data_IF_257713922322
#
_entry.id   IF_257713922322
#
_cell.length_a   1.000
_cell.length_b   1.000
_cell.length_c   1.000
_cell.angle_alpha   90.00
_cell.angle_beta   90.00
_cell.angle_gamma   90.00
#
_symmetry.space_group_name_H-M   'P 1'
#
loop_
_entity.id
_entity.type
_entity.pdbx_description
1 polymer ?
#
# COMPACT_ATOMS: atom_id res chain seq x y z
N UNK A 1 -17.29 -6.99 -16.52
CA UNK A 1 -16.86 -5.65 -15.62
C UNK A 1 -15.26 -5.92 -15.06
N UNK A 2 -14.20 -5.15 -15.25
CA UNK A 2 -13.07 -5.54 -14.52
C UNK A 2 -13.21 -4.92 -13.23
N UNK A 3 -13.28 -5.52 -11.61
CA UNK A 3 -13.50 -5.09 -10.49
C UNK A 3 -12.28 -3.95 -10.13
N UNK A 4 -10.90 -4.27 -10.16
CA UNK A 4 -9.91 -3.42 -10.17
C UNK A 4 -8.90 -3.59 -10.84
N UNK A 5 -7.84 -2.63 -11.46
CA UNK A 5 -6.85 -2.59 -11.87
C UNK A 5 -5.82 -2.45 -11.31
N UNK A 6 -4.77 -3.91 -11.02
CA UNK A 6 -4.03 -3.88 -10.43
C UNK A 6 -2.59 -3.42 -10.23
N UNK A 7 -1.80 -2.37 -10.21
CA UNK A 7 -0.51 -2.35 -9.72
C UNK A 7 0.08 -2.44 -9.03
N UNK A 8 1.35 -2.57 -8.93
CA UNK A 8 2.60 -2.91 -7.94
C UNK A 8 3.74 -1.71 -8.08
N UNK A 9 3.82 -0.78 -7.60
CA UNK A 9 4.85 0.61 -7.56
C UNK A 9 5.25 0.50 -6.01
N UNK A 10 6.01 -0.44 -5.61
CA UNK A 10 6.50 -0.25 -4.48
C UNK A 10 7.52 1.12 -4.42
N UNK A 11 8.13 1.94 -5.42
CA UNK A 11 8.77 3.46 -6.04
C UNK A 11 7.69 4.46 -5.32
N UNK A 12 6.45 4.12 -5.04
CA UNK A 12 6.15 5.37 -4.82
C UNK A 12 6.09 5.84 -3.42
N UNK A 13 7.03 5.15 -2.39
CA UNK A 13 7.35 5.12 -1.25
C UNK A 13 9.00 5.58 -0.96
N UNK A 14 9.26 5.11 -2.17
CA UNK A 14 11.07 5.86 -2.33
C UNK A 14 11.67 6.88 -1.74
N UNK A 15 12.62 6.89 -0.98
CA UNK A 15 13.18 8.00 -0.62
C UNK A 15 13.86 8.80 -1.76
N UNK A 16 13.89 8.09 -3.01
CA UNK A 16 14.73 8.74 -4.05
C UNK A 16 13.75 9.46 -4.80
N UNK A 17 13.72 10.82 -5.17
CA UNK A 17 12.53 11.22 -5.67
C UNK A 17 12.16 10.93 -7.20
N UNK A 18 13.16 10.51 -8.07
CA UNK A 18 13.04 10.20 -9.04
C UNK A 18 12.77 8.24 -9.63
N UNK A 19 12.78 7.74 -8.54
CA UNK A 19 12.13 6.36 -8.19
C UNK A 19 10.55 6.71 -8.25
N UNK A 20 10.46 7.61 -6.97
CA UNK A 20 9.16 8.22 -6.74
C UNK A 20 8.24 8.66 -7.72
N UNK A 21 8.63 9.63 -8.64
CA UNK A 21 8.34 10.16 -9.61
C UNK A 21 7.80 9.42 -10.96
N UNK A 22 8.55 8.27 -11.01
CA UNK A 22 8.47 7.42 -11.82
C UNK A 22 7.36 6.09 -11.80
N UNK A 23 7.45 6.25 -10.66
CA UNK A 23 6.22 5.18 -9.95
C UNK A 23 4.96 6.24 -10.01
N UNK A 24 4.73 6.98 -9.71
CA UNK A 24 3.54 7.99 -9.87
C UNK A 24 2.74 7.98 -11.31
N UNK A 25 4.12 8.40 -12.09
CA UNK A 25 3.40 8.65 -13.30
C UNK A 25 2.95 7.35 -13.68
N UNK A 26 3.58 6.32 -12.98
CA UNK A 26 2.81 4.88 -13.68
C UNK A 26 2.17 4.24 -13.15
N UNK A 27 1.18 5.23 -12.08
CA UNK A 27 0.46 4.80 -11.32
C UNK A 27 -0.75 5.61 -12.53
N UNK A 28 -0.67 6.79 -12.49
CA UNK A 28 -1.21 7.24 -12.90
C UNK A 28 -2.02 6.62 -14.33
N UNK A 29 -0.84 6.47 -15.29
CA UNK A 29 -0.84 5.31 -16.53
C UNK A 29 -2.17 3.94 -16.13
N UNK A 30 -1.70 3.55 -14.72
CA UNK A 30 -2.89 2.61 -14.36
C UNK A 30 -3.94 3.07 -14.21
N UNK A 31 -4.41 4.46 -13.37
CA UNK A 31 -5.41 5.09 -13.65
C UNK A 31 -6.08 5.19 -14.89
N UNK A 32 -5.11 5.73 -15.95
CA UNK A 32 -6.13 5.72 -17.27
C UNK A 32 -6.44 4.05 -17.81
N UNK A 33 -5.63 3.10 -17.88
CA UNK A 33 -6.21 1.36 -17.99
C UNK A 33 -7.56 1.29 -16.75
N UNK A 34 -7.41 1.43 -16.21
CA UNK A 34 -8.48 1.49 -15.19
C UNK A 34 -9.97 1.54 -15.42
N UNK A 35 -9.27 3.04 -16.13
CA UNK A 35 -10.91 3.57 -16.45
C UNK A 35 -11.31 3.07 -17.61
N UNK A 36 -10.23 2.88 -18.95
CA UNK A 36 -10.77 2.26 -19.93
C UNK A 36 -11.23 0.97 -19.87
N UNK A 37 -11.04 -0.24 -18.69
CA UNK A 37 -11.37 -1.10 -18.92
C UNK A 37 -12.62 -0.95 -18.25
N UNK A 38 -13.28 -0.25 -17.54
CA UNK A 38 -14.57 0.11 -16.10
C UNK A 38 -14.06 -0.27 -15.08
N UNK A 39 -12.91 -0.56 -14.20
CA UNK A 39 -12.61 -1.20 -13.48
C UNK A 39 -13.23 0.52 -12.01
N UNK A 40 -13.41 -0.26 -10.70
CA UNK A 40 -14.09 0.94 -9.68
C UNK A 40 -12.51 1.45 -9.16
N UNK A 41 -11.95 0.64 -9.43
CA UNK A 41 -10.33 1.39 -9.04
C UNK A 41 -9.03 0.78 -8.81
N UNK A 42 -8.32 1.14 -8.50
CA UNK A 42 -6.85 1.06 -8.67
C UNK A 42 -6.27 0.62 -7.48
N UNK A 43 -5.92 -0.69 -7.37
CA UNK A 43 -5.47 -1.07 -6.42
C UNK A 43 -3.37 -1.53 -6.06
N UNK A 44 -2.84 -0.76 -5.41
CA UNK A 44 -1.69 -0.97 -5.44
C UNK A 44 -0.72 -1.44 -3.55
N UNK A 45 -0.01 -1.85 -3.51
CA UNK A 45 0.66 -2.19 -2.19
C UNK A 45 0.92 -1.33 -1.32
N UNK A 46 0.38 -1.27 0.18
CA UNK A 46 1.02 -0.19 0.89
C UNK A 46 1.86 -0.11 0.60
N UNK A 47 2.51 1.44 0.79
CA UNK A 47 3.87 1.98 0.96
C UNK A 47 4.87 1.29 1.95
N UNK A 48 6.14 0.61 0.99
CA UNK A 48 6.73 0.21 1.96
C UNK A 48 8.00 0.91 2.61
N UNK A 49 8.48 0.19 3.94
CA UNK A 49 9.59 1.30 4.72
C UNK A 49 10.66 1.17 3.52
N UNK A 50 11.70 2.09 3.19
CA UNK A 50 12.42 2.26 2.59
C UNK A 50 13.80 1.40 3.22
N UNK A 51 13.86 0.60 3.81
CA UNK A 51 14.97 -0.46 3.88
C UNK A 51 15.37 -1.04 3.18
N UNK A 52 17.32 -0.86 3.29
CA UNK A 52 18.15 -1.36 2.34
C UNK A 52 17.93 -3.32 2.56
N UNK A 53 17.67 -4.27 1.49
CA UNK A 53 17.88 -5.31 1.86
C UNK A 53 19.19 -5.59 1.21
N UNK A 54 19.44 -7.08 1.92
CA UNK A 54 20.86 -7.73 1.33
C UNK A 54 20.46 -8.03 -0.18
N UNK A 55 21.55 -7.77 -0.88
CA UNK A 55 21.87 -7.71 -2.83
C UNK A 55 21.25 -9.35 -3.38
N UNK A 56 21.14 -9.81 -2.40
CA UNK A 56 20.75 -11.79 -2.59
C UNK A 56 19.76 -12.35 -2.22
N UNK A 57 18.79 -11.27 -1.52
CA UNK A 57 17.62 -11.37 -0.83
C UNK A 57 16.18 -11.44 -1.84
N UNK A 58 15.78 -12.98 -2.11
CA UNK A 58 14.64 -13.03 -3.26
C UNK A 58 14.03 -12.04 -2.58
N UNK A 59 12.93 -11.67 -3.38
CA UNK A 59 11.98 -10.60 -3.52
C UNK A 59 10.94 -11.21 -2.52
N UNK A 60 10.67 -12.46 -2.57
CA UNK A 60 9.42 -13.10 -1.90
C UNK A 60 9.84 -13.18 -0.44
N UNK A 61 11.00 -12.99 -0.12
CA UNK A 61 11.50 -13.36 1.48
C UNK A 61 11.75 -11.84 2.22
N UNK A 62 11.51 -10.75 1.23
CA UNK A 62 11.71 -9.40 2.01
C UNK A 62 10.80 -9.12 2.84
N UNK A 63 9.54 -9.46 2.98
CA UNK A 63 8.79 -9.06 4.31
C UNK A 63 8.26 -10.26 5.01
N UNK A 64 9.79 -11.60 4.91
CA UNK A 64 9.60 -12.27 5.97
C UNK A 64 10.39 -11.67 7.47
N UNK A 65 9.38 -11.43 8.72
CA UNK A 65 9.70 -11.40 9.86
C UNK A 65 11.48 -11.52 10.37
N UNK A 66 11.70 -12.52 9.91
CA UNK A 66 13.18 -13.15 10.14
C UNK A 66 14.56 -12.04 9.10
N UNK A 67 14.09 -11.72 8.16
CA UNK A 67 14.46 -10.93 6.87
C UNK A 67 14.51 -9.44 7.59
N UNK A 68 12.99 -8.62 7.83
CA UNK A 68 12.82 -7.35 8.60
C UNK A 68 13.52 -6.46 9.73
N UNK A 69 14.09 -7.99 10.53
CA UNK A 69 14.84 -7.97 11.97
C UNK A 69 16.36 -7.53 11.64
N UNK A 70 16.67 -7.87 10.18
CA UNK A 70 18.18 -8.10 9.50
C UNK A 70 18.14 -6.67 8.50
N UNK A 71 17.41 -6.29 8.25
CA UNK A 71 17.40 -5.04 7.04
C UNK A 71 17.90 -3.83 7.78
N UNK A 72 18.74 -2.83 7.02
CA UNK A 72 19.04 -1.62 7.71
C UNK A 72 18.32 -0.09 6.84
N UNK A 73 18.17 0.11 7.61
CA UNK A 73 17.78 2.27 7.41
C UNK A 73 18.91 2.78 6.74
N UNK A 74 18.48 3.48 5.37
CA UNK A 74 19.39 4.12 4.89
C UNK A 74 20.36 5.23 5.59
N UNK A 75 21.02 5.35 5.75
CA UNK A 75 21.92 6.25 6.57
C UNK A 75 21.65 7.72 6.59
N UNK A 76 21.23 8.60 7.78
CA UNK A 76 20.83 10.27 8.07
C UNK A 76 19.22 9.92 6.88
N UNK A 77 18.51 9.07 7.14
CA UNK A 77 16.78 8.71 7.23
C UNK A 77 16.33 9.96 8.61
N UNK A 78 15.64 10.72 7.54
CA UNK A 78 14.98 11.99 8.66
C UNK A 78 13.82 11.04 8.32
N UNK A 79 12.77 10.36 9.95
CA UNK A 79 11.50 10.53 9.25
C UNK A 79 10.53 11.16 9.08
N UNK A 80 10.54 12.02 9.75
CA UNK A 80 9.83 13.56 9.58
C UNK A 80 9.77 14.31 7.61
N UNK A 81 11.04 14.08 7.42
CA UNK A 81 11.20 14.66 5.64
C UNK A 81 10.81 13.09 4.92
N UNK A 82 10.74 11.95 5.35
CA UNK A 82 10.47 10.54 4.79
C UNK A 82 8.91 10.92 4.72
N UNK A 83 7.92 11.07 5.85
CA UNK A 83 6.72 10.78 6.22
C UNK A 83 6.11 11.95 5.31
N UNK A 84 6.51 13.54 5.58
CA UNK A 84 5.96 14.81 4.89
C UNK A 84 6.11 14.57 3.18
N UNK A 85 7.26 13.85 2.75
CA UNK A 85 7.15 13.39 1.06
C UNK A 85 6.26 12.40 0.47
N UNK A 86 6.10 11.19 1.76
CA UNK A 86 5.27 9.77 1.40
C UNK A 86 3.68 10.62 1.71
N UNK A 87 3.45 11.47 2.42
CA UNK A 87 1.88 12.10 2.26
C UNK A 87 1.80 13.20 1.01
N UNK A 88 2.86 13.36 0.76
CA UNK A 88 2.72 14.59 -0.35
C UNK A 88 2.30 13.43 -1.34
N UNK A 89 3.06 12.42 -1.80
CA UNK A 89 3.28 11.27 -3.15
C UNK A 89 1.64 10.69 -3.10
N UNK A 90 0.69 10.33 -2.01
CA UNK A 90 0.04 9.76 -1.35
C UNK A 90 -1.32 10.28 -2.20
N UNK A 91 -1.49 11.67 -1.32
CA UNK A 91 -2.09 12.66 -1.83
C UNK A 91 -2.38 12.98 -3.57
N UNK A 92 -0.73 12.83 -4.32
CA UNK A 92 -0.75 13.31 -5.45
C UNK A 92 -1.77 11.87 -6.43
N UNK A 93 -1.45 10.43 -5.76
CA UNK A 93 -1.82 9.11 -6.16
C UNK A 93 -3.83 9.25 -5.83
N UNK A 94 -4.19 9.83 -4.67
CA UNK A 94 -5.21 9.85 -4.34
C UNK A 94 -6.24 11.27 -5.44
N UNK A 95 -5.23 12.00 -6.15
CA UNK A 95 -5.98 12.87 -6.72
C UNK A 95 -5.92 12.22 -8.39
N UNK A 96 -4.74 11.81 -8.80
CA UNK A 96 -4.65 10.98 -9.79
C UNK A 96 -6.52 9.78 -9.61
N UNK A 97 -6.36 9.08 -9.67
CA UNK A 97 -7.32 7.90 -9.14
C UNK A 97 -8.65 8.76 -9.11
N UNK A 98 -9.02 9.69 -8.34
CA UNK A 98 -9.93 10.83 -8.26
C UNK A 98 -10.39 11.48 -9.59
N UNK A 99 -9.30 11.98 -9.79
CA UNK A 99 -9.31 12.77 -11.70
C UNK A 99 -10.07 11.60 -13.11
N UNK A 100 -9.77 10.00 -12.98
CA UNK A 100 -10.57 9.38 -13.54
C UNK A 100 -11.79 8.30 -12.51
N UNK A 101 -12.26 9.37 -11.20
CA UNK A 101 -13.25 8.66 -10.73
C UNK A 101 -13.13 7.31 -10.09
N UNK A 102 -12.13 6.79 -9.93
CA UNK A 102 -11.86 5.50 -9.42
C UNK A 102 -11.61 5.85 -7.85
N UNK A 103 -11.73 4.57 -7.38
CA UNK A 103 -11.61 4.35 -5.49
C UNK A 103 -9.54 4.29 -6.00
N UNK A 104 -8.92 4.10 -4.96
CA UNK A 104 -7.49 3.98 -4.29
C UNK A 104 -7.48 2.82 -3.74
N UNK A 105 -7.50 1.52 -3.86
CA UNK A 105 -7.54 0.58 -3.09
C UNK A 105 -5.96 0.29 -2.51
N UNK A 106 -5.72 0.55 -0.94
CA UNK A 106 -4.46 0.11 -0.41
C UNK A 106 -4.28 -1.26 0.02
N UNK A 107 -3.50 -2.31 -0.55
CA UNK A 107 -3.70 -3.68 0.13
C UNK A 107 -2.42 -3.82 0.96
N UNK A 108 -3.05 -4.69 1.90
CA UNK A 108 -1.83 -4.39 3.38
C UNK A 108 -0.63 -5.41 3.24
N UNK A 109 0.03 -5.06 2.58
CA UNK A 109 1.35 -5.94 2.05
C UNK A 109 2.16 -6.21 3.46
N UNK A 110 2.60 -7.41 3.74
CA UNK A 110 3.44 -7.34 4.94
C UNK A 110 4.91 -6.81 5.23
N UNK A 111 5.13 -5.97 6.12
CA UNK A 111 6.08 -5.12 6.70
C UNK A 111 5.83 -3.55 5.74
N UNK A 112 4.65 -3.30 4.76
CA UNK A 112 4.24 -2.02 5.27
C UNK A 112 3.73 -1.27 5.64
N UNK A 113 4.02 0.26 5.89
CA UNK A 113 3.17 0.95 6.51
C UNK A 113 2.29 0.90 7.22
N UNK A 114 0.89 0.38 6.16
CA UNK A 114 0.32 0.15 5.95
C UNK A 114 -0.57 -1.64 6.25
N UNK A 115 0.67 -2.48 6.90
CA UNK A 115 -0.07 -3.65 6.96
C UNK A 115 -0.78 -4.32 7.49
N UNK A 116 -1.87 -3.00 8.69
CA UNK A 116 -2.44 -3.61 9.38
C UNK A 116 -3.87 -2.32 8.77
N UNK A 117 -4.54 -2.46 9.33
CA UNK A 117 -5.84 -1.33 9.63
C UNK A 117 -5.77 -0.02 10.42
N UNK A 118 -4.87 -0.13 11.48
CA UNK A 118 -4.50 0.71 12.51
C UNK A 118 -3.70 1.70 11.45
N UNK A 119 -2.32 1.26 10.80
CA UNK A 119 -1.73 1.79 9.81
C UNK A 119 -2.47 2.20 8.67
N UNK A 120 -3.51 1.65 8.54
CA UNK A 120 -3.92 2.29 6.83
C UNK A 120 -4.50 3.41 7.73
N UNK A 121 -5.40 3.24 8.92
CA UNK A 121 -6.55 4.51 9.30
C UNK A 121 -5.99 5.43 10.07
N UNK A 122 -4.51 5.43 10.03
CA UNK A 122 -3.91 6.96 10.36
C UNK A 122 -3.25 7.52 9.38
N UNK A 123 -2.62 6.75 8.13
CA UNK A 123 -2.45 7.38 6.98
C UNK A 123 -3.79 7.92 5.88
N UNK A 124 -5.19 7.23 6.08
CA UNK A 124 -6.17 7.84 6.11
C UNK A 124 -6.85 9.04 6.57
N UNK A 125 -6.61 9.15 7.65
CA UNK A 125 -6.85 10.13 8.26
C UNK A 125 -6.10 11.53 8.06
N UNK A 126 -4.61 11.31 8.06
CA UNK A 126 -3.76 12.35 7.76
C UNK A 126 -4.08 13.15 6.08
N UNK A 127 -4.53 11.78 5.31
CA UNK A 127 -4.94 12.41 3.99
C UNK A 127 -6.19 12.54 3.81
N UNK A 128 -7.23 12.32 4.02
CA UNK A 128 -8.43 12.88 3.67
C UNK A 128 -9.56 12.50 3.18
N UNK A 129 -8.63 11.65 2.41
CA UNK A 129 -9.76 11.40 0.82
C UNK A 129 -10.34 10.27 0.63
N UNK A 130 -11.35 10.50 0.06
CA UNK A 130 -12.74 9.65 0.52
C UNK A 130 -12.68 8.57 -0.37
N UNK A 131 -11.98 8.82 -1.46
CA UNK A 131 -11.65 7.73 -2.55
C UNK A 131 -10.10 6.73 -2.06
N UNK A 132 -9.60 6.74 -1.06
CA UNK A 132 -8.66 5.91 -0.58
C UNK A 132 -9.14 4.70 0.34
N UNK A 133 -9.34 3.84 -0.45
CA UNK A 133 -10.03 2.42 0.33
C UNK A 133 -9.43 1.66 0.71
N UNK A 134 -9.27 0.08 1.77
CA UNK A 134 -8.00 -0.65 2.14
C UNK A 134 -8.91 -1.98 1.39
N UNK A 135 -7.96 -2.52 0.77
CA UNK A 135 -8.38 -3.63 0.23
C UNK A 135 -7.92 -4.76 1.56
N UNK A 136 -9.28 -5.33 2.08
CA UNK A 136 -8.77 -6.33 3.53
C UNK A 136 -8.31 -7.53 2.68
N UNK A 137 -6.99 -7.72 2.98
CA UNK A 137 -6.82 -9.04 2.26
C UNK A 137 -6.51 -10.14 3.64
N UNK A 138 -7.22 -11.51 3.81
CA UNK A 138 -7.50 -12.27 5.11
C UNK A 138 -6.16 -12.89 5.35
N UNK A 139 -5.52 -13.13 5.05
CA UNK A 139 -4.29 -14.12 4.79
C UNK A 139 -3.10 -12.82 4.99
N UNK A 140 -2.90 -11.46 4.43
CA UNK A 140 -1.90 -10.55 4.98
C UNK A 140 -1.93 -9.82 6.85
N UNK A 141 -3.45 -10.00 6.47
CA UNK A 141 -3.58 -9.12 8.11
C UNK A 141 -3.52 -10.35 9.27
N UNK A 142 -4.03 -11.55 8.70
CA UNK A 142 -3.79 -12.98 9.94
C UNK A 142 -2.66 -13.27 10.27
N UNK A 143 -1.38 -13.04 8.95
CA UNK A 143 -0.05 -13.24 9.28
C UNK A 143 0.40 -12.05 10.05
N UNK A 144 0.62 -10.85 10.02
CA UNK A 144 0.24 -9.47 10.91
C UNK A 144 -0.55 -9.37 12.18
N UNK A 145 -0.87 -11.24 12.71
CA UNK A 145 -1.69 -11.20 13.96
C UNK A 145 -2.82 -10.31 14.27
N UNK A 146 -3.24 -9.23 13.16
CA UNK A 146 -4.81 -8.79 13.31
C UNK A 146 -5.88 -9.89 14.15
N UNK A 147 -6.97 -9.19 14.64
CA UNK A 147 -7.68 -9.62 15.25
C UNK A 147 -8.91 -9.12 13.48
N UNK A 148 -8.96 -10.53 12.39
CA UNK A 148 -9.92 -9.66 11.31
C UNK A 148 -11.31 -9.05 11.65
N UNK A 149 -12.04 -10.14 12.77
CA UNK A 149 -13.51 -9.61 12.93
C UNK A 149 -13.34 -7.88 13.58
N UNK A 150 -12.24 -7.64 14.14
CA UNK A 150 -11.76 -5.89 14.46
C UNK A 150 -11.59 -5.00 13.47
N UNK A 151 -10.67 -5.93 12.98
CA UNK A 151 -10.19 -5.27 11.51
C UNK A 151 -11.66 -4.82 10.84
N UNK A 152 -12.57 -5.59 10.32
CA UNK A 152 -13.23 -4.96 9.40
C UNK A 152 -14.41 -4.00 10.36
N UNK A 153 -14.46 -4.25 11.84
CA UNK A 153 -15.02 -2.98 12.24
C UNK A 153 -15.10 -1.55 12.49
N UNK A 154 -13.23 -1.72 12.52
CA UNK A 154 -12.65 -0.53 12.74
C UNK A 154 -12.88 0.25 11.03
N UNK A 155 -12.59 -0.46 9.75
CA UNK A 155 -12.88 -0.35 8.46
C UNK A 155 -14.20 0.40 7.99
N UNK A 156 -15.31 -0.31 8.75
CA UNK A 156 -16.31 0.25 8.00
C UNK A 156 -16.93 1.08 7.29
N UNK A 157 -17.23 2.17 6.07
CA UNK A 157 -17.10 2.83 4.98
C UNK A 157 -16.27 2.12 4.30
N UNK A 158 -15.01 2.07 4.78
CA UNK A 158 -13.24 1.86 3.98
C UNK A 158 -13.63 0.78 3.42
N UNK A 159 -14.14 -0.41 4.34
CA UNK A 159 -14.11 -1.59 3.27
C UNK A 159 -15.06 -1.47 1.91
N UNK A 160 -14.10 -1.93 1.28
CA UNK A 160 -15.33 -1.96 -0.53
C UNK A 160 -14.50 -3.05 -1.37
N UNK A 161 -13.26 -3.72 -0.94
CA UNK A 161 -12.82 -4.54 -1.47
C UNK A 161 -12.07 -5.81 -0.76
N UNK A 162 -12.11 -6.92 -0.70
CA UNK A 162 -11.87 -7.99 -0.03
C UNK A 162 -11.03 -9.19 -0.96
N UNK A 163 -9.60 -9.24 -0.11
CA UNK A 163 -9.30 -10.59 -1.03
C UNK A 163 -9.39 -11.31 0.69
N UNK A 164 -9.92 -12.98 0.09
CA UNK A 164 -10.37 -14.02 0.97
C UNK A 164 -8.87 -15.17 0.35
N UNK A 165 -8.01 -15.29 1.03
CA UNK A 165 -7.62 -16.61 1.16
C UNK A 165 -7.53 -16.98 2.41
N UNK A 166 -6.48 -17.99 2.65
CA UNK A 166 -6.57 -19.25 3.53
C UNK A 166 -5.09 -18.80 3.97
N UNK A 167 -4.71 -19.37 5.24
CA UNK A 167 -2.88 -18.78 5.78
C UNK A 167 -3.20 -19.63 6.99
N UNK A 168 -1.82 -20.28 7.39
CA UNK A 168 -1.50 -20.71 8.50
C UNK A 168 -0.68 -19.52 9.23
N UNK A 169 -0.60 -18.65 9.08
CA UNK A 169 0.00 -17.41 9.84
C UNK A 169 2.01 -17.70 9.48
N UNK A 170 1.77 -18.57 8.08
CA UNK A 170 3.59 -18.74 7.89
C UNK A 170 3.62 -18.69 6.46
N UNK A 171 4.83 -17.64 6.19
CA UNK A 171 4.89 -17.49 5.05
C UNK A 171 6.42 -18.28 4.49
#
# INVERSE_FOLDING_TARGET
>A
ALPVFCTVLPGIASPQGEIAQKSLDLFKTGCELGAYFGARGVLDNGPLVPYEFPADMPIHRHYSPDVLRNVRLPQRLSWKVYWDNLLSRMDTACKFAADYGLNYYMHPCVGSLTDTTNGYLLLKEELGWENLKFNFDTSNLYYMHENLSLGLLKLGKDLDYIHISDSYGQR
#
